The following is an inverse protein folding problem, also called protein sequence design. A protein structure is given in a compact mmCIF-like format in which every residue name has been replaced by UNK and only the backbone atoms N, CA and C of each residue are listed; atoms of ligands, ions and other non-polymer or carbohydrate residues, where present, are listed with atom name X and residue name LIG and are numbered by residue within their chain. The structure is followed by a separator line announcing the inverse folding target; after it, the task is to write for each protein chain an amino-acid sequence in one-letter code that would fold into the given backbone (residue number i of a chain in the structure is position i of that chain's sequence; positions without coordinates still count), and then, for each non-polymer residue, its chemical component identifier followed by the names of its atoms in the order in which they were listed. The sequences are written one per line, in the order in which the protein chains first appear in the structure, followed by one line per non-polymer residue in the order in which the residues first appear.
data_IF_870825356537
#
_entry.id   IF_870825356537
#
_cell.length_a   1.000
_cell.length_b   1.000
_cell.length_c   1.000
_cell.angle_alpha   90.00
_cell.angle_beta   90.00
_cell.angle_gamma   90.00
#
_symmetry.space_group_name_H-M   'P 1'
#
loop_
_entity.id
_entity.type
_entity.pdbx_description
1 polymer ?
#
# COMPACT_ATOMS: atom_id res chain seq x y z
N UNK A 1 20.87 43.58 11.97
CA UNK A 1 21.36 44.65 12.88
C UNK A 1 21.71 43.26 13.82
N UNK A 2 21.20 42.56 14.45
CA UNK A 2 22.00 41.63 15.38
C UNK A 2 23.24 40.81 15.27
N UNK A 3 23.46 40.18 14.04
CA UNK A 3 24.90 40.11 13.21
C UNK A 3 25.76 40.98 13.18
N UNK A 4 25.55 42.39 13.64
CA UNK A 4 26.46 43.78 13.29
C UNK A 4 26.84 44.12 14.92
N UNK A 5 26.16 43.71 15.69
CA UNK A 5 26.41 43.76 17.66
C UNK A 5 27.50 42.78 17.98
N UNK A 6 26.82 41.44 17.28
CA UNK A 6 27.97 40.21 17.47
C UNK A 6 29.66 40.51 17.49
N UNK A 7 29.57 41.25 16.30
CA UNK A 7 31.11 41.74 15.66
C UNK A 7 31.45 42.90 15.82
N UNK A 8 31.05 43.39 17.05
CA UNK A 8 30.99 45.03 17.24
C UNK A 8 31.84 44.58 18.72
N UNK A 9 33.08 45.04 18.70
CA UNK A 9 34.05 45.48 19.83
C UNK A 9 33.65 47.23 20.58
N UNK A 10 33.09 48.10 19.86
CA UNK A 10 32.52 48.84 20.86
C UNK A 10 31.10 50.14 19.95
N UNK A 11 30.67 50.56 20.37
CA UNK A 11 29.60 51.18 19.72
C UNK A 11 29.60 51.88 18.70
N UNK A 12 31.24 52.36 18.55
CA UNK A 12 31.28 53.34 16.91
C UNK A 12 31.88 52.19 16.25
N UNK A 13 32.24 51.15 16.45
CA UNK A 13 32.63 50.00 15.54
C UNK A 13 31.14 49.62 15.19
N UNK A 14 30.00 49.20 15.71
CA UNK A 14 28.86 48.58 15.20
C UNK A 14 28.00 49.66 14.36
N UNK A 15 28.28 51.16 14.38
CA UNK A 15 28.35 52.25 13.64
C UNK A 15 28.77 51.75 11.97
N UNK A 16 29.88 52.11 12.18
CA UNK A 16 30.98 51.27 11.15
C UNK A 16 30.17 50.05 10.42
N UNK A 17 30.60 49.15 11.13
CA UNK A 17 29.55 47.83 10.56
C UNK A 17 28.16 48.17 10.21
N UNK A 18 27.24 49.34 10.49
CA UNK A 18 26.05 49.15 9.70
C UNK A 18 26.54 49.90 8.54
N UNK A 19 27.24 50.90 8.34
CA UNK A 19 27.74 51.27 7.12
C UNK A 19 28.62 50.59 5.99
N UNK A 20 29.20 49.92 6.45
CA UNK A 20 29.72 48.61 5.82
C UNK A 20 28.52 47.54 4.82
N UNK A 21 27.48 47.64 5.38
CA UNK A 21 26.18 46.85 5.19
C UNK A 21 24.78 47.69 4.66
N UNK A 22 25.40 49.10 4.20
CA UNK A 22 24.96 50.00 3.04
C UNK A 22 23.58 50.57 4.11
N UNK A 23 23.90 51.20 5.19
CA UNK A 23 23.00 52.03 6.03
C UNK A 23 23.89 53.09 6.44
N UNK A 24 23.67 54.86 5.53
CA UNK A 24 23.75 55.77 5.76
C UNK A 24 23.72 55.91 7.49
N UNK A 25 24.07 56.94 8.28
CA UNK A 25 24.21 56.50 9.54
C UNK A 25 24.39 58.16 9.64
N UNK A 26 23.64 58.80 10.96
CA UNK A 26 24.00 60.15 11.42
C UNK A 26 23.51 60.32 12.73
N UNK A 27 24.27 61.51 13.34
CA UNK A 27 24.85 61.41 15.29
C UNK A 27 24.27 63.14 14.73
N UNK A 28 22.65 63.16 15.63
CA UNK A 28 22.47 64.12 15.93
C UNK A 28 21.88 64.77 17.50
N UNK A 29 22.51 65.59 18.54
CA UNK A 29 21.90 65.32 19.66
C UNK A 29 22.32 64.64 20.45
N UNK A 30 23.23 63.42 20.34
CA UNK A 30 23.70 62.63 21.35
C UNK A 30 22.85 60.50 19.93
N UNK A 31 21.86 61.17 19.74
CA UNK A 31 21.28 60.26 19.17
C UNK A 31 21.75 59.45 18.04
N UNK A 32 21.88 58.29 17.16
CA UNK A 32 22.63 57.69 16.20
C UNK A 32 20.57 57.39 15.15
N UNK A 33 21.05 57.64 14.09
CA UNK A 33 19.87 57.74 13.12
C UNK A 33 20.72 56.99 11.71
N UNK A 34 20.02 55.85 11.65
CA UNK A 34 19.84 54.97 10.58
C UNK A 34 18.79 55.20 9.71
N UNK A 35 19.41 55.00 8.12
CA UNK A 35 18.80 54.87 7.33
C UNK A 35 19.08 54.06 6.28
N UNK A 36 18.08 52.90 5.93
CA UNK A 36 18.22 52.10 5.20
C UNK A 36 18.36 52.51 3.88
N UNK A 37 18.83 51.09 2.85
CA UNK A 37 19.33 51.25 1.74
C UNK A 37 17.72 51.66 0.74
N UNK A 38 17.53 52.35 0.08
CA UNK A 38 15.92 52.62 -0.96
C UNK A 38 15.56 53.35 -0.16
N UNK A 39 15.32 53.74 1.56
CA UNK A 39 14.78 54.68 1.70
C UNK A 39 14.89 56.38 1.74
N UNK A 40 13.84 57.51 1.74
CA UNK A 40 14.89 58.63 2.29
C UNK A 40 14.59 59.34 3.00
N UNK A 41 14.31 58.44 4.32
CA UNK A 41 14.21 59.11 5.45
C UNK A 41 14.99 58.59 6.99
N UNK A 42 15.49 58.98 7.81
CA UNK A 42 16.80 58.73 8.95
C UNK A 42 15.46 58.14 10.06
N UNK A 43 15.53 57.13 10.74
CA UNK A 43 15.08 56.67 12.00
C UNK A 43 15.72 56.63 12.86
N UNK A 44 15.38 56.90 13.59
CA UNK A 44 15.98 56.40 15.05
C UNK A 44 16.03 54.75 15.73
N UNK A 45 17.19 54.69 16.61
CA UNK A 45 17.46 53.64 16.80
C UNK A 45 16.73 52.97 17.45
N UNK A 46 16.44 54.20 18.67
CA UNK A 46 14.95 53.44 19.68
C UNK A 46 13.63 53.13 18.87
N UNK A 47 13.16 53.89 17.98
CA UNK A 47 11.65 53.80 17.15
C UNK A 47 11.89 52.57 16.79
N UNK A 48 13.00 51.79 16.32
CA UNK A 48 13.21 50.61 16.21
C UNK A 48 12.62 49.39 17.09
N UNK A 49 13.56 49.30 18.04
CA UNK A 49 13.29 48.78 18.94
C UNK A 49 14.12 49.14 20.22
N UNK A 50 13.64 49.37 21.22
CA UNK A 50 13.77 49.54 23.40
C UNK A 50 15.14 48.72 22.95
N UNK A 51 15.80 47.72 22.65
CA UNK A 51 17.26 46.73 22.50
C UNK A 51 18.40 47.30 21.63
N UNK A 52 17.84 47.91 20.62
CA UNK A 52 19.04 49.32 20.26
C UNK A 52 19.38 50.71 21.08
N UNK A 53 18.78 50.93 22.21
CA UNK A 53 19.37 51.83 22.66
C UNK A 53 21.23 51.98 22.35
N UNK A 54 21.64 53.39 23.25
CA UNK A 54 23.13 52.87 22.92
C UNK A 54 23.90 52.13 23.99
N UNK A 55 23.24 52.33 25.34
CA UNK A 55 23.56 51.50 26.47
C UNK A 55 23.40 50.20 26.54
N UNK A 56 21.94 50.00 25.82
CA UNK A 56 21.48 48.12 25.40
C UNK A 56 22.72 47.40 24.76
N UNK A 57 22.91 48.21 23.28
CA UNK A 57 23.76 47.99 22.89
C UNK A 57 25.63 47.56 23.25
N UNK A 58 25.53 48.36 24.19
CA UNK A 58 27.08 48.40 24.48
C UNK A 58 27.02 47.27 25.79
N UNK A 59 25.82 47.16 26.45
CA UNK A 59 26.10 46.43 27.41
C UNK A 59 25.52 44.53 26.92
N UNK A 60 25.67 44.58 25.55
CA UNK A 60 25.22 43.60 24.41
C UNK A 60 26.68 42.92 24.07
N UNK A 61 27.40 44.04 23.86
CA UNK A 61 28.61 43.67 23.25
C UNK A 61 29.30 43.35 24.17
N UNK A 62 29.42 43.77 25.43
CA UNK A 62 30.27 43.21 26.99
C UNK A 62 29.55 42.21 27.45
N UNK A 63 28.55 41.61 27.60
CA UNK A 63 27.98 40.78 27.81
C UNK A 63 28.15 39.16 26.84
N UNK A 64 28.65 39.69 25.87
CA UNK A 64 28.95 39.24 24.79
C UNK A 64 27.50 37.86 24.30
N UNK A 65 26.86 37.68 23.48
CA UNK A 65 26.29 36.55 22.70
C UNK A 65 26.46 35.32 23.70
N UNK A 66 26.07 35.14 24.78
CA UNK A 66 26.08 33.89 25.24
C UNK A 66 24.33 33.38 24.48
N UNK A 67 24.18 32.68 23.67
CA UNK A 67 23.13 31.66 23.41
C UNK A 67 23.34 30.92 24.69
N UNK A 68 22.66 30.86 25.71
CA UNK A 68 22.26 29.78 26.66
C UNK A 68 21.66 28.56 25.63
N UNK A 69 22.52 28.14 25.00
CA UNK A 69 22.18 26.86 25.11
C UNK A 69 21.41 25.73 26.16
N UNK A 70 20.74 26.10 26.02
CA UNK A 70 19.99 25.51 27.40
C UNK A 70 20.03 24.11 27.27
N UNK A 71 20.86 23.58 27.61
CA UNK A 71 20.86 21.83 27.43
C UNK A 71 20.04 21.29 28.44
N UNK A 72 18.80 21.14 28.08
CA UNK A 72 17.92 20.41 28.67
C UNK A 72 18.51 19.06 29.33
N UNK A 73 18.21 19.17 30.47
CA UNK A 73 19.05 18.14 31.33
C UNK A 73 18.14 16.48 30.87
N UNK A 74 18.72 15.60 30.90
CA UNK A 74 18.94 14.03 30.97
C UNK A 74 17.59 13.64 30.62
N UNK A 75 17.01 13.98 29.71
CA UNK A 75 15.99 13.07 29.33
C UNK A 75 16.17 11.63 28.67
N UNK A 76 15.27 11.10 29.94
CA UNK A 76 15.18 9.13 29.21
C UNK A 76 14.58 9.53 27.90
N UNK A 77 15.36 8.61 27.23
CA UNK A 77 14.61 9.02 25.89
C UNK A 77 13.85 7.76 25.53
N UNK A 78 12.84 8.99 25.32
CA UNK A 78 11.09 8.65 24.78
C UNK A 78 10.80 8.40 23.67
N UNK A 79 10.41 7.08 23.09
CA UNK A 79 10.37 6.91 21.71
C UNK A 79 8.80 8.15 21.70
N UNK A 80 9.83 9.34 20.99
CA UNK A 80 8.97 10.19 20.39
C UNK A 80 8.18 9.88 19.24
N UNK A 81 6.74 9.28 19.62
CA UNK A 81 5.65 9.08 18.55
C UNK A 81 5.28 9.59 17.57
N UNK A 82 6.18 10.10 16.46
CA UNK A 82 5.92 10.56 15.44
C UNK A 82 5.03 10.32 14.93
N UNK A 83 3.33 10.43 15.10
CA UNK A 83 2.17 10.65 14.43
C UNK A 83 2.77 11.41 12.93
N UNK A 84 3.04 10.79 12.12
CA UNK A 84 3.40 10.72 10.52
C UNK A 84 2.02 11.08 10.52
N UNK A 85 1.72 12.42 10.04
CA UNK A 85 0.40 12.82 9.47
C UNK A 85 0.75 12.47 8.29
N UNK A 86 -0.23 11.03 8.03
CA UNK A 86 -0.84 10.39 6.81
C UNK A 86 -1.65 11.21 6.14
N UNK A 87 -1.15 12.26 5.66
CA UNK A 87 -1.96 12.94 4.70
C UNK A 87 -2.57 12.29 3.65
N UNK A 88 -4.02 12.26 3.95
CA UNK A 88 -4.97 11.27 3.27
C UNK A 88 -4.18 11.19 1.59
N UNK A 89 -3.82 9.73 0.94
CA UNK A 89 -3.01 10.62 -0.40
C UNK A 89 -4.32 11.28 -1.21
N UNK A 90 -4.10 12.17 -1.98
CA UNK A 90 -5.06 12.54 -2.65
C UNK A 90 -4.57 12.32 -4.52
N UNK A 91 -5.29 11.77 -4.62
CA UNK A 91 -4.52 11.34 -6.16
C UNK A 91 -5.04 12.45 -6.81
N UNK A 92 -3.81 12.88 -7.72
CA UNK A 92 -3.46 13.64 -8.57
C UNK A 92 -4.72 14.15 -9.71
N UNK A 93 -5.13 15.00 -9.86
CA UNK A 93 -5.96 15.57 -10.95
C UNK A 93 -5.86 14.79 -12.57
N UNK A 94 -6.39 14.82 -13.32
CA UNK A 94 -5.90 14.71 -14.70
C UNK A 94 -5.13 15.34 -15.32
N UNK A 95 -4.97 16.96 -15.01
CA UNK A 95 -4.29 17.59 -15.37
C UNK A 95 -2.87 17.74 -15.00
N UNK A 96 -2.66 17.03 -13.95
CA UNK A 96 -1.48 17.47 -12.75
C UNK A 96 -0.68 15.77 -13.48
N UNK A 97 -1.40 14.96 -13.76
CA UNK A 97 -1.50 13.50 -14.60
C UNK A 97 -0.63 13.74 -15.58
N UNK A 98 -1.62 14.68 -16.43
CA UNK A 98 -0.66 14.56 -17.97
C UNK A 98 0.47 15.78 -17.80
N UNK A 99 0.41 16.71 -17.09
CA UNK A 99 1.69 17.73 -17.24
C UNK A 99 2.78 16.61 -16.37
N UNK A 100 2.87 15.73 -15.37
CA UNK A 100 3.21 14.66 -15.02
C UNK A 100 3.99 14.00 -16.03
N UNK A 101 3.10 13.40 -16.78
CA UNK A 101 3.26 12.82 -18.28
C UNK A 101 4.42 13.13 -19.06
N UNK A 102 3.82 14.31 -19.47
CA UNK A 102 4.61 15.31 -20.41
C UNK A 102 6.06 15.76 -19.94
N UNK A 103 6.61 16.07 -17.93
CA UNK A 103 7.60 15.94 -17.68
C UNK A 103 8.17 14.85 -17.80
N UNK A 104 8.06 13.89 -17.52
CA UNK A 104 8.61 12.11 -18.06
C UNK A 104 9.17 12.49 -19.16
N UNK A 105 7.99 12.11 -20.22
CA UNK A 105 8.28 12.00 -21.79
C UNK A 105 9.47 12.86 -21.99
N UNK A 106 9.77 14.09 -22.16
CA UNK A 106 10.66 14.88 -22.12
C UNK A 106 12.01 15.03 -21.44
N UNK A 107 12.05 13.85 -20.45
CA UNK A 107 13.46 13.71 -19.97
C UNK A 107 13.63 14.90 -18.74
N UNK A 108 12.80 16.08 -18.43
CA UNK A 108 13.04 17.03 -17.56
C UNK A 108 12.83 16.28 -15.60
N UNK A 109 11.91 14.96 -15.36
CA UNK A 109 11.76 14.20 -14.64
C UNK A 109 12.79 13.07 -14.49
N UNK A 110 14.07 12.28 -13.78
CA UNK A 110 14.61 11.28 -13.67
C UNK A 110 13.18 10.26 -13.57
N UNK A 111 13.15 9.31 -14.28
CA UNK A 111 12.48 8.42 -13.94
C UNK A 111 12.65 8.03 -12.46
N UNK A 112 11.48 7.54 -11.50
CA UNK A 112 11.98 6.84 -10.18
C UNK A 112 12.48 5.77 -10.19
N UNK A 113 13.69 4.99 -9.92
CA UNK A 113 13.68 3.57 -10.07
C UNK A 113 12.40 2.92 -9.66
N UNK A 114 11.92 1.94 -10.79
CA UNK A 114 10.92 1.14 -10.37
C UNK A 114 11.04 0.77 -9.08
N UNK A 115 9.81 0.38 -8.46
CA UNK A 115 9.96 -0.11 -6.92
C UNK A 115 10.58 -1.85 -7.47
N UNK A 116 11.78 -2.10 -6.75
CA UNK A 116 11.99 -3.77 -6.98
C UNK A 116 10.84 -4.67 -6.13
N UNK A 117 9.68 -3.86 -5.59
CA UNK A 117 8.59 -4.83 -4.72
C UNK A 117 8.08 -5.71 -5.64
N UNK A 118 8.01 -5.95 -6.94
CA UNK A 118 7.99 -7.32 -7.70
C UNK A 118 9.31 -8.16 -7.71
N UNK A 119 10.03 -7.91 -7.06
CA UNK A 119 10.95 -9.60 -6.89
C UNK A 119 10.84 -9.81 -5.85
N UNK A 120 10.02 -9.37 -4.64
CA UNK A 120 10.25 -9.70 -3.29
C UNK A 120 8.29 -10.30 -3.59
N UNK A 121 7.33 -10.12 -4.39
CA UNK A 121 6.34 -10.94 -4.89
C UNK A 121 5.99 -12.38 -4.01
N UNK A 122 6.65 -12.92 -4.18
CA UNK A 122 6.41 -13.94 -3.85
C UNK A 122 7.23 -14.50 -1.88
N UNK A 123 7.90 -13.79 -1.70
CA UNK A 123 8.78 -13.66 -0.64
C UNK A 123 7.70 -12.59 0.41
N UNK A 124 7.04 -11.94 -0.03
CA UNK A 124 6.05 -11.42 0.99
C UNK A 124 4.79 -11.92 0.70
N UNK A 125 4.28 -12.65 0.28
CA UNK A 125 3.46 -13.42 -0.40
C UNK A 125 3.63 -14.52 0.85
N UNK A 126 4.37 -15.33 0.96
CA UNK A 126 4.82 -16.45 2.04
C UNK A 126 4.73 -15.60 3.33
N UNK A 127 5.29 -14.52 3.62
CA UNK A 127 5.43 -14.07 5.00
C UNK A 127 3.81 -13.53 5.34
N UNK A 128 3.37 -13.07 4.56
CA UNK A 128 1.98 -12.98 5.04
C UNK A 128 1.06 -14.19 5.44
N UNK A 129 1.33 -15.18 4.66
CA UNK A 129 0.78 -16.36 5.02
C UNK A 129 1.13 -17.14 6.17
N UNK A 130 3.05 -17.19 6.68
CA UNK A 130 3.61 -17.29 7.98
C UNK A 130 2.33 -16.52 9.20
N UNK A 131 2.33 -15.03 8.79
CA UNK A 131 1.94 -14.33 10.02
C UNK A 131 0.01 -14.20 10.26
N UNK A 132 -0.38 -14.46 9.22
CA UNK A 132 -1.93 -15.15 8.88
C UNK A 132 -2.07 -16.85 9.99
N UNK A 133 -1.05 -17.40 9.23
CA UNK A 133 -1.26 -19.04 10.16
C UNK A 133 -0.19 -18.44 11.47
N UNK A 134 0.67 -17.85 11.95
CA UNK A 134 1.09 -17.81 13.66
C UNK A 134 -0.28 -16.50 14.39
N UNK A 135 -1.00 -15.86 13.51
CA UNK A 135 -1.71 -14.98 14.39
C UNK A 135 -3.11 -16.24 14.61
N UNK A 136 -2.91 -16.87 13.66
CA UNK A 136 -4.33 -17.85 14.02
C UNK A 136 -3.90 -18.94 15.15
N UNK A 137 -2.92 -19.29 15.27
CA UNK A 137 -2.47 -20.04 16.44
C UNK A 137 -2.33 -19.19 17.74
N UNK A 138 -2.27 -18.18 18.11
CA UNK A 138 -2.39 -17.35 18.62
C UNK A 138 -3.90 -16.86 19.26
N UNK A 139 -4.67 -16.61 18.50
CA UNK A 139 -5.70 -16.01 18.52
C UNK A 139 -6.66 -17.34 19.20
N UNK A 140 -6.35 -18.83 19.04
CA UNK A 140 -6.83 -19.87 19.44
C UNK A 140 -5.99 -20.78 20.46
N UNK A 141 -4.97 -19.71 20.68
CA UNK A 141 -3.68 -20.76 22.04
C UNK A 141 -3.66 -22.32 21.41
N UNK A 142 -3.25 -22.16 20.16
CA UNK A 142 -3.41 -23.88 20.22
C UNK A 142 -1.62 -23.53 20.22
N UNK A 143 -1.45 -24.54 21.09
CA UNK A 143 0.21 -25.23 21.56
C UNK A 143 0.52 -26.36 20.81
N UNK A 144 -0.38 -27.40 20.66
CA UNK A 144 -0.05 -28.36 20.37
C UNK A 144 -0.60 -29.16 19.16
N UNK A 145 -0.08 -30.13 18.43
CA UNK A 145 -0.55 -30.49 16.86
C UNK A 145 -1.87 -30.83 17.17
N UNK A 146 -2.28 -32.04 17.96
CA UNK A 146 -3.15 -32.66 18.36
C UNK A 146 -4.67 -32.10 18.49
N UNK A 147 -3.97 -30.42 18.98
CA UNK A 147 -5.25 -29.55 19.45
C UNK A 147 -5.63 -29.21 17.72
N UNK A 148 -4.85 -28.74 17.21
CA UNK A 148 -4.65 -28.10 15.67
C UNK A 148 -5.60 -29.36 14.89
N UNK A 149 -5.97 -30.85 15.08
CA UNK A 149 -6.18 -31.60 14.47
C UNK A 149 -7.75 -31.67 15.15
N UNK A 150 -7.71 -31.83 16.54
CA UNK A 150 -9.21 -31.42 17.00
C UNK A 150 -9.64 -30.33 16.48
N UNK A 151 -9.38 -29.19 16.74
CA UNK A 151 -9.79 -27.61 15.83
C UNK A 151 -10.32 -28.21 14.44
N UNK A 152 -9.39 -28.88 13.18
CA UNK A 152 -9.61 -29.58 12.63
C UNK A 152 -11.13 -30.37 12.15
N UNK A 153 -10.93 -31.26 12.44
CA UNK A 153 -12.24 -32.08 13.01
C UNK A 153 -13.41 -31.47 13.37
N UNK A 154 -13.60 -30.41 14.28
CA UNK A 154 -14.80 -29.65 14.74
C UNK A 154 -15.24 -28.47 13.57
N UNK A 155 -13.75 -28.25 12.79
CA UNK A 155 -14.33 -27.12 11.46
C UNK A 155 -15.14 -28.14 10.50
N UNK A 156 -14.91 -29.10 10.11
CA UNK A 156 -15.57 -30.17 9.31
C UNK A 156 -16.61 -30.23 10.07
N UNK A 157 -17.24 -30.94 11.39
CA UNK A 157 -18.18 -30.83 11.61
C UNK A 157 -19.74 -29.40 11.39
N UNK A 158 -19.05 -28.60 11.78
CA UNK A 158 -19.33 -27.27 11.55
C UNK A 158 -19.79 -26.96 10.20
N UNK A 159 -18.75 -27.20 9.37
CA UNK A 159 -19.36 -27.23 7.51
C UNK A 159 -20.25 -28.26 7.04
N UNK A 160 -20.33 -29.66 7.91
CA UNK A 160 -21.41 -30.38 7.37
C UNK A 160 -22.92 -29.44 8.21
N UNK A 161 -22.51 -28.86 9.54
CA UNK A 161 -23.85 -28.67 10.03
C UNK A 161 -24.26 -27.46 9.46
N UNK A 162 -23.39 -26.70 8.26
CA UNK A 162 -24.01 -25.31 7.66
C UNK A 162 -24.76 -26.03 6.27
N UNK A 163 -24.07 -27.03 5.97
CA UNK A 163 -24.60 -28.00 4.21
C UNK A 163 -26.07 -28.38 4.37
N UNK A 164 -26.12 -28.94 6.02
CA UNK A 164 -27.35 -29.28 6.31
C UNK A 164 -28.45 -28.16 6.55
N UNK A 165 -27.64 -27.08 7.28
CA UNK A 165 -28.56 -26.02 7.56
C UNK A 165 -29.37 -25.02 6.05
N UNK A 166 -28.39 -24.79 4.77
CA UNK A 166 -28.39 -24.91 3.92
C UNK A 166 -29.34 -25.79 3.06
N UNK A 167 -29.29 -27.26 3.17
CA UNK A 167 -29.95 -28.19 2.31
C UNK A 167 -31.53 -27.95 3.36
N UNK A 168 -31.94 -27.63 4.62
CA UNK A 168 -33.09 -27.33 5.02
C UNK A 168 -33.65 -25.86 4.68
N UNK A 169 -32.69 -24.98 4.17
CA UNK A 169 -33.37 -23.86 3.80
C UNK A 169 -34.00 -24.46 1.97
N UNK A 170 -33.33 -24.67 1.25
CA UNK A 170 -33.91 -25.38 0.25
C UNK A 170 -35.30 -25.92 0.05
N UNK A 171 -34.84 -27.11 0.73
CA UNK A 171 -36.45 -27.92 1.24
C UNK A 171 -37.42 -26.75 1.88
N UNK A 172 -37.58 -25.91 2.73
CA UNK A 172 -38.58 -24.73 2.85
C UNK A 172 -38.60 -24.07 1.82
N UNK A 173 -37.34 -24.01 0.83
CA UNK A 173 -38.12 -23.03 -0.24
C UNK A 173 -38.70 -23.72 -1.63
N UNK A 174 -38.53 -24.95 -1.31
CA UNK A 174 -38.99 -26.23 -2.73
C UNK A 174 -40.45 -25.90 -2.78
N UNK A 175 -41.58 -26.13 -2.04
CA UNK A 175 -43.17 -25.75 -2.35
C UNK A 175 -43.29 -24.73 -2.98
N UNK A 176 -42.28 -23.83 -2.47
CA UNK A 176 -42.74 -22.40 -3.43
C UNK A 176 -42.23 -22.11 -4.06
N UNK A 177 -41.52 -22.97 -4.94
CA UNK A 177 -40.43 -22.73 -6.47
C UNK A 177 -41.50 -22.29 -7.18
N UNK A 178 -43.08 -22.76 -7.60
CA UNK A 178 -43.28 -22.38 -8.78
C UNK A 178 -43.87 -20.60 -8.49
N UNK A 179 -44.39 -20.36 -7.12
CA UNK A 179 -44.74 -19.01 -7.04
C UNK A 179 -43.45 -17.82 -7.38
N UNK A 180 -42.42 -18.24 -6.74
CA UNK A 180 -40.70 -17.52 -6.72
C UNK A 180 -40.65 -17.26 -8.32
N UNK A 181 -41.46 -18.41 -9.22
CA UNK A 181 -40.70 -18.45 -10.66
C UNK A 181 -41.90 -17.81 -11.22
N UNK A 182 -42.91 -17.60 -11.03
CA UNK A 182 -43.47 -16.28 -11.32
C UNK A 182 -43.50 -14.99 -10.86
N UNK A 183 -43.28 -14.96 -10.17
CA UNK A 183 -42.65 -13.47 -9.45
C UNK A 183 -41.36 -13.18 -10.19
N UNK A 184 -40.70 -13.98 -10.83
CA UNK A 184 -39.50 -13.64 -11.99
C UNK A 184 -39.77 -13.25 -13.05
N UNK A 185 -40.96 -14.11 -13.71
CA UNK A 185 -41.38 -13.85 -14.69
C UNK A 185 -42.25 -12.18 -14.81
N UNK A 186 -42.97 -11.56 -13.50
CA UNK A 186 -43.39 -10.44 -13.08
C UNK A 186 -42.48 -9.52 -12.88
N UNK A 187 -41.14 -9.46 -12.64
CA UNK A 187 -40.14 -8.58 -12.33
C UNK A 187 -39.27 -8.08 -13.86
N UNK A 188 -39.25 -9.38 -14.20
CA UNK A 188 -38.64 -9.67 -15.67
C UNK A 188 -39.42 -8.57 -16.89
N UNK A 189 -40.60 -8.94 -16.85
CA UNK A 189 -41.68 -8.08 -17.48
C UNK A 189 -41.98 -6.55 -17.34
N UNK A 190 -41.94 -6.45 -16.06
CA UNK A 190 -42.15 -5.17 -14.82
C UNK A 190 -41.95 -3.78 -15.61
N UNK A 191 -40.73 -3.49 -16.09
CA UNK A 191 -40.51 -2.47 -16.70
C UNK A 191 -41.29 -2.18 -18.36
N UNK A 192 -41.37 -3.85 -19.16
CA UNK A 192 -42.24 -3.56 -20.74
C UNK A 192 -43.47 -3.11 -20.60
N UNK A 193 -43.69 -3.66 -19.56
CA UNK A 193 -45.46 -3.88 -18.87
C UNK A 193 -45.60 -2.13 -18.43
N UNK A 194 -44.58 -1.94 -17.99
CA UNK A 194 -45.16 0.18 -18.00
C UNK A 194 -45.22 0.50 -18.86
N UNK A 195 -44.41 0.19 -19.85
CA UNK A 195 -44.01 1.44 -21.15
C UNK A 195 -45.78 0.39 -21.79
N UNK A 196 -46.19 -0.30 -21.56
CA UNK A 196 -47.60 -0.76 -22.55
C UNK A 196 -48.50 -0.09 -22.36
N UNK A 197 -48.61 0.07 -20.45
CA UNK A 197 -49.52 0.85 -19.62
C UNK A 197 -49.55 2.51 -19.94
N UNK A 198 -48.34 2.87 -20.22
CA UNK A 198 -47.98 4.45 -20.80
C UNK A 198 -48.72 4.61 -22.19
N UNK A 199 -49.22 3.62 -23.17
CA UNK A 199 -49.43 3.70 -24.51
C UNK A 199 -48.35 2.93 -25.58
N UNK A 200 -47.90 2.49 -25.17
CA UNK A 200 -46.90 1.72 -26.04
C UNK A 200 -46.96 0.67 -26.13
N UNK A 201 -47.54 0.03 -27.93
CA UNK A 201 -48.18 -1.11 -28.18
C UNK A 201 -47.56 -2.08 -28.64
N UNK A 202 -46.22 -1.50 -28.65
CA UNK A 202 -45.13 -2.84 -28.90
C UNK A 202 -44.50 -3.79 -27.87
N UNK A 203 -45.13 -3.69 -26.70
CA UNK A 203 -44.60 -4.41 -25.61
C UNK A 203 -45.88 -5.17 -25.07
N UNK A 204 -47.17 -4.96 -26.20
CA UNK A 204 -48.29 -5.78 -25.68
C UNK A 204 -47.98 -7.17 -25.56
N UNK A 205 -47.11 -7.94 -25.83
CA UNK A 205 -46.86 -9.56 -25.45
C UNK A 205 -46.47 -9.66 -24.65
N UNK A 206 -45.78 -8.56 -23.90
CA UNK A 206 -45.11 -9.14 -22.65
C UNK A 206 -45.66 -8.66 -21.23
N UNK A 207 -47.00 -7.47 -21.69
CA UNK A 207 -48.05 -7.31 -20.67
C UNK A 207 -49.01 -8.11 -20.15
N UNK A 208 -48.89 -9.09 -21.42
CA UNK A 208 -50.01 -10.09 -21.27
C UNK A 208 -49.55 -11.21 -20.57
N UNK A 209 -48.14 -11.80 -21.04
CA UNK A 209 -47.36 -12.43 -19.90
C UNK A 209 -47.01 -11.99 -18.70
N UNK A 210 -46.30 -10.40 -18.12
CA UNK A 210 -47.09 -10.17 -16.79
C UNK A 210 -48.75 -10.22 -15.98
N UNK A 211 -49.34 -9.89 -17.07
CA UNK A 211 -50.64 -10.23 -15.88
C UNK A 211 -51.11 -11.29 -16.18
N UNK A 212 -51.22 -12.68 -17.02
CA UNK A 212 -50.83 -13.88 -16.84
C UNK A 212 -50.50 -14.35 -15.77
N UNK A 213 -49.30 -13.91 -15.53
CA UNK A 213 -48.35 -14.34 -14.16
C UNK A 213 -49.07 -13.89 -12.69
N UNK A 214 -49.18 -12.83 -12.74
CA UNK A 214 -49.95 -12.13 -11.71
C UNK A 214 -51.35 -12.73 -11.26
N UNK A 215 -52.41 -12.93 -12.52
CA UNK A 215 -53.29 -13.52 -12.07
C UNK A 215 -53.19 -15.19 -11.63
N UNK A 216 -52.34 -15.96 -12.22
CA UNK A 216 -51.94 -17.37 -11.40
C UNK A 216 -51.99 -17.40 -9.92
N UNK A 217 -50.46 -16.03 -9.87
CA UNK A 217 -50.15 -15.98 -8.27
C UNK A 217 -51.46 -15.56 -7.57
N UNK A 218 -52.44 -14.79 -7.80
CA UNK A 218 -53.50 -14.06 -7.24
C UNK A 218 -54.30 -15.78 -6.81
N UNK A 219 -54.36 -16.57 -7.69
CA UNK A 219 -55.34 -17.89 -7.76
C UNK A 219 -54.76 -18.86 -7.08
N UNK A 220 -53.47 -18.96 -6.84
CA UNK A 220 -52.61 -19.46 -5.65
C UNK A 220 -52.85 -19.10 -4.01
N UNK A 221 -53.43 -17.68 -4.35
CA UNK A 221 -53.85 -17.21 -2.64
C UNK A 221 -52.16 -16.68 -1.94
N UNK A 222 -51.59 -15.89 -3.15
CA UNK A 222 -50.28 -15.66 -2.82
C UNK A 222 -50.22 -13.93 -3.54
N UNK A 223 -50.06 -12.68 -2.52
CA UNK A 223 -49.45 -11.70 -3.03
C UNK A 223 -48.03 -11.46 -3.62
N UNK A 224 -48.10 -10.22 -4.58
CA UNK A 224 -46.66 -9.81 -4.82
C UNK A 224 -45.78 -10.09 -3.63
N UNK A 225 -46.31 -8.82 -2.82
CA UNK A 225 -45.28 -8.60 -1.97
C UNK A 225 -44.92 -9.73 -1.21
N UNK A 226 -45.89 -10.65 -0.46
CA UNK A 226 -45.65 -11.41 0.10
C UNK A 226 -44.16 -12.41 -0.05
N UNK A 227 -44.84 -12.88 -2.08
CA UNK A 227 -43.38 -13.38 -2.65
C UNK A 227 -42.51 -13.37 -2.51
N UNK A 228 -42.41 -11.41 -2.86
CA UNK A 228 -41.19 -11.04 -2.76
C UNK A 228 -40.40 -10.92 -1.35
N UNK A 229 -40.96 -10.76 -0.51
CA UNK A 229 -40.79 -10.77 0.87
C UNK A 229 -39.97 -12.29 1.62
N UNK A 230 -40.35 -13.36 0.79
CA UNK A 230 -40.35 -14.69 0.61
C UNK A 230 -39.14 -14.73 0.23
N UNK A 231 -38.58 -13.96 -1.27
CA UNK A 231 -37.20 -14.33 -1.96
C UNK A 231 -36.55 -13.89 -1.06
N UNK A 232 -36.28 -12.97 -0.86
CA UNK A 232 -35.65 -11.55 -0.20
C UNK A 232 -35.09 -12.61 0.97
N UNK A 233 -35.67 -12.90 1.87
CA UNK A 233 -35.59 -14.04 3.50
C UNK A 233 -34.66 -14.43 2.68
N UNK A 234 -35.49 -16.05 1.67
CA UNK A 234 -33.80 -16.62 1.47
C UNK A 234 -32.95 -16.73 1.13
N UNK A 235 -32.94 -15.62 0.53
CA UNK A 235 -31.43 -14.95 -0.23
C UNK A 235 -30.66 -14.34 0.82
N UNK A 236 -31.15 -13.42 1.85
CA UNK A 236 -30.30 -13.57 3.08
C UNK A 236 -30.13 -14.55 3.98
N UNK A 237 -30.89 -15.20 4.07
CA UNK A 237 -29.98 -16.77 4.85
C UNK A 237 -29.43 -17.84 4.02
N UNK A 238 -29.45 -17.80 2.36
CA UNK A 238 -28.80 -18.36 1.90
C UNK A 238 -27.42 -17.74 1.69
N UNK A 239 -27.46 -16.27 1.62
CA UNK A 239 -26.14 -15.77 2.14
C UNK A 239 -25.16 -15.29 3.77
N UNK A 240 -26.45 -15.76 4.66
CA UNK A 240 -25.66 -15.65 5.51
C UNK A 240 -25.10 -17.17 5.90
N UNK A 241 -25.77 -18.28 5.73
CA UNK A 241 -24.57 -19.12 5.98
C UNK A 241 -23.68 -19.44 4.24
N UNK A 242 -23.45 -19.05 3.40
CA UNK A 242 -22.42 -18.76 2.45
C UNK A 242 -21.33 -18.18 3.14
N UNK A 243 -22.01 -16.80 3.80
CA UNK A 243 -20.57 -16.09 4.55
C UNK A 243 -19.83 -16.51 5.61
N UNK A 244 -20.73 -17.68 6.54
CA UNK A 244 -20.23 -18.33 7.23
C UNK A 244 -19.35 -19.37 7.06
N UNK A 245 -19.75 -19.87 5.91
CA UNK A 245 -18.90 -21.14 5.29
C UNK A 245 -17.96 -20.36 4.85
N UNK A 246 -17.79 -20.00 4.16
CA UNK A 246 -16.68 -19.14 3.87
C UNK A 246 -15.32 -18.82 4.66
N UNK A 247 -16.10 -18.08 6.23
CA UNK A 247 -14.98 -17.65 7.03
C UNK A 247 -14.37 -19.33 7.28
N UNK A 248 -15.24 -20.61 7.77
CA UNK A 248 -15.05 -21.86 8.33
C UNK A 248 -13.55 -22.46 7.08
N UNK A 249 -13.70 -22.32 5.67
CA UNK A 249 -12.90 -22.29 4.61
C UNK A 249 -11.72 -21.85 5.05
N UNK A 250 -11.92 -20.31 5.17
CA UNK A 250 -10.78 -19.51 5.78
C UNK A 250 -9.58 -20.59 6.50
N UNK A 251 -10.43 -20.73 8.05
CA UNK A 251 -9.67 -21.30 8.76
C UNK A 251 -9.34 -22.65 8.77
N UNK A 252 -9.69 -23.45 7.61
CA UNK A 252 -9.46 -24.61 7.40
C UNK A 252 -8.17 -24.58 6.25
N UNK A 253 -8.46 -23.75 5.45
CA UNK A 253 -6.86 -23.95 4.81
C UNK A 253 -5.97 -23.29 5.35
N UNK A 254 -6.32 -22.40 6.25
CA UNK A 254 -5.24 -21.87 7.28
C UNK A 254 -4.61 -23.06 7.93
N UNK A 255 -5.30 -24.09 8.72
CA UNK A 255 -5.26 -25.42 8.93
C UNK A 255 -4.50 -26.31 8.51
N UNK A 256 -4.88 -26.25 7.36
CA UNK A 256 -4.15 -27.56 5.97
C UNK A 256 -2.66 -26.63 5.98
N UNK A 257 -2.70 -25.10 5.60
CA UNK A 257 -1.52 -25.30 5.11
C UNK A 257 -0.23 -25.18 6.68
N UNK A 258 -0.80 -25.15 7.79
CA UNK A 258 0.27 -25.49 8.90
C UNK A 258 0.41 -27.08 8.72
N UNK A 259 -0.49 -27.78 8.83
CA UNK A 259 -0.03 -29.13 8.73
C UNK A 259 0.64 -29.76 7.59
N UNK A 260 0.16 -29.05 6.50
CA UNK A 260 1.36 -29.67 5.21
C UNK A 260 2.39 -28.78 5.32
N UNK A 261 2.90 -27.81 5.95
CA UNK A 261 3.72 -27.32 6.03
C UNK A 261 4.91 -28.45 7.11
N UNK A 262 4.25 -28.69 8.34
CA UNK A 262 5.06 -29.84 9.19
C UNK A 262 5.32 -30.89 8.84
N UNK A 263 4.30 -31.76 7.50
CA UNK A 263 4.87 -32.95 6.83
C UNK A 263 5.75 -32.52 5.65
N UNK A 264 6.43 -31.11 5.33
CA UNK A 264 7.57 -30.84 4.33
C UNK A 264 8.57 -30.79 5.65
N UNK A 265 8.13 -29.99 6.58
CA UNK A 265 9.71 -30.07 7.72
C UNK A 265 10.11 -31.54 7.85
N UNK A 266 9.04 -32.38 8.28
CA UNK A 266 9.29 -33.80 8.54
C UNK A 266 9.91 -34.49 7.57
N UNK A 267 9.29 -33.90 6.12
CA UNK A 267 10.05 -35.15 5.20
C UNK A 267 11.39 -34.60 4.86
N UNK A 268 11.90 -33.24 4.75
CA UNK A 268 13.04 -32.74 5.04
C UNK A 268 14.49 -33.05 5.62
N UNK A 269 14.12 -33.50 7.30
CA UNK A 269 14.25 -34.00 8.42
C UNK A 269 14.82 -35.39 7.74
N UNK A 270 13.64 -36.34 7.26
CA UNK A 270 14.14 -37.82 6.51
C UNK A 270 14.89 -37.44 5.27
N UNK A 271 14.33 -36.75 4.61
CA UNK A 271 15.14 -36.43 3.60
C UNK A 271 17.14 -35.94 3.39
N UNK A 272 17.06 -35.79 4.62
CA UNK A 272 19.00 -35.37 4.77
C UNK A 272 19.52 -36.51 5.52
N UNK A 273 20.17 -36.77 3.98
CA UNK A 273 21.30 -38.18 4.52
C UNK A 273 22.55 -37.70 5.56
N UNK A 274 22.91 -38.10 6.49
CA UNK A 274 23.27 -37.61 7.42
C UNK A 274 25.10 -36.96 6.52
N UNK A 275 25.49 -35.67 7.54
CA UNK A 275 26.15 -34.77 7.26
C UNK A 275 27.60 -35.33 6.95
N UNK A 276 27.88 -36.43 7.46
CA UNK A 276 29.24 -37.31 6.97
C UNK A 276 29.75 -36.89 5.16
N UNK A 277 28.90 -36.51 4.78
CA UNK A 277 29.32 -36.57 2.97
C UNK A 277 29.70 -35.02 2.63
N UNK A 278 29.58 -34.12 3.31
CA UNK A 278 30.58 -32.38 3.11
C UNK A 278 31.97 -32.65 3.52
N UNK A 279 32.42 -33.54 4.62
CA UNK A 279 33.89 -33.67 4.73
C UNK A 279 34.65 -34.13 3.75
N UNK A 280 34.07 -35.06 2.73
CA UNK A 280 34.85 -35.64 1.87
C UNK A 280 35.01 -34.58 0.76
N UNK A 281 34.09 -33.86 0.42
CA UNK A 281 34.28 -32.89 -0.93
C UNK A 281 35.62 -31.67 -0.78
N UNK A 282 35.61 -31.53 0.90
CA UNK A 282 36.72 -30.15 1.48
C UNK A 282 38.33 -30.84 1.01
N UNK A 283 38.06 -32.72 1.01
CA UNK A 283 39.81 -32.51 1.18
C UNK A 283 40.00 -32.84 -0.71
N UNK A 284 39.16 -33.18 -1.17
CA UNK A 284 39.74 -33.00 -2.99
C UNK A 284 39.86 -31.65 -3.62
N UNK A 285 39.17 -30.44 -2.87
CA UNK A 285 39.18 -29.39 -3.36
C UNK A 285 40.29 -28.72 -3.27
N UNK A 286 41.40 -28.93 -2.07
CA UNK A 286 42.37 -28.54 -1.25
C UNK A 286 43.88 -29.34 -2.08
N UNK A 287 43.27 -30.21 -2.81
CA UNK A 287 44.72 -31.01 -3.33
C UNK A 287 44.59 -30.24 -5.37
N UNK A 288 43.15 -29.91 -5.73
CA UNK A 288 43.06 -28.77 -6.98
C UNK A 288 43.58 -27.36 -7.19
N UNK A 289 43.85 -27.11 -5.41
CA UNK A 289 44.35 -25.58 -5.38
C UNK A 289 46.17 -25.75 -5.60
N UNK A 290 47.02 -27.11 -4.61
CA UNK A 290 47.99 -27.11 -4.97
C UNK A 290 48.46 -27.61 -6.35
N UNK A 291 47.61 -28.05 -6.93
CA UNK A 291 48.00 -28.35 -8.93
C UNK A 291 47.85 -26.88 -9.31
N UNK A 292 46.98 -26.46 -9.19
CA UNK A 292 46.85 -24.75 -9.91
C UNK A 292 48.10 -24.26 -9.17
N UNK A 293 48.52 -24.10 -8.55
CA UNK A 293 49.50 -23.17 -8.19
C UNK A 293 50.86 -23.58 -8.71
N UNK A 294 51.02 -24.61 -9.00
CA UNK A 294 52.49 -24.79 -9.47
C UNK A 294 52.31 -24.77 -11.26
N UNK A 295 50.99 -24.31 -11.68
CA UNK A 295 51.08 -24.10 -13.28
C UNK A 295 51.71 -22.59 -13.41
N UNK A 296 51.80 -21.62 -12.51
CA UNK A 296 51.33 -20.44 -12.85
C UNK A 296 52.49 -19.62 -12.42
N UNK A 297 53.62 -20.74 -12.70
CA UNK A 297 54.75 -20.56 -12.19
C UNK A 297 55.81 -20.18 -13.43
N UNK A 298 55.55 -19.90 -14.85
CA UNK A 298 56.19 -19.75 -16.10
C UNK A 298 55.50 -19.80 -17.08
N UNK A 299 55.51 -18.47 -17.51
CA UNK A 299 55.46 -17.90 -18.80
C UNK A 299 55.21 -16.37 -18.81
N UNK A 300 56.25 -15.55 -18.89
CA UNK A 300 55.87 -13.65 -19.31
C UNK A 300 55.59 -13.78 -21.08
N UNK A 301 55.24 -12.89 -21.24
CA UNK A 301 55.56 -12.28 -22.89
C UNK A 301 54.39 -11.95 -23.68
N UNK A 302 54.22 -10.51 -23.67
CA UNK A 302 54.02 -9.75 -24.70
C UNK A 302 52.66 -9.77 -26.02
N UNK A 303 51.60 -8.38 -25.83
CA UNK A 303 50.94 -7.42 -26.91
C UNK A 303 49.88 -8.06 -27.64
N UNK A 304 49.26 -7.05 -27.43
CA UNK A 304 48.21 -6.22 -28.46
C UNK A 304 47.41 -7.31 -29.86
N UNK A 305 46.13 -7.26 -29.47
CA UNK A 305 45.64 -6.40 -30.78
C UNK A 305 43.88 -6.46 -30.44
N UNK A 306 43.64 -5.37 -31.52
CA UNK A 306 41.93 -4.68 -31.70
C UNK A 306 41.32 -6.06 -32.06
N UNK A 307 39.94 -5.66 -32.63
CA UNK A 307 39.31 -6.37 -32.93
C UNK A 307 37.62 -6.33 -32.73
N UNK A 308 36.79 -5.00 -33.24
CA UNK A 308 35.22 -4.94 -33.21
C UNK A 308 35.15 -6.44 -33.99
N UNK A 309 33.85 -6.81 -33.68
CA UNK A 309 32.80 -7.82 -34.47
C UNK A 309 31.56 -7.81 -33.96
N UNK A 310 30.44 -6.94 -34.75
CA UNK A 310 29.02 -6.96 -34.59
C UNK A 310 28.38 -8.45 -34.36
N UNK A 311 27.62 -8.69 -33.62
CA UNK A 311 26.52 -9.44 -33.50
C UNK A 311 24.95 -9.24 -33.97
N UNK A 312 24.59 -10.36 -35.14
CA UNK A 312 23.35 -9.98 -35.92
C UNK A 312 22.40 -10.61 -34.97
N UNK A 313 21.18 -10.28 -35.21
CA UNK A 313 19.91 -11.00 -34.69
C UNK A 313 19.01 -11.37 -35.56
N UNK A 314 18.60 -12.89 -35.65
CA UNK A 314 17.70 -13.59 -36.14
C UNK A 314 16.11 -12.82 -36.28
N UNK A 315 16.18 -12.67 -37.22
CA UNK A 315 14.45 -12.47 -37.55
C UNK A 315 13.56 -14.25 -37.04
N UNK A 316 11.78 -13.58 -37.04
CA UNK A 316 11.27 -14.76 -36.53
C UNK A 316 10.00 -13.99 -37.52
N UNK A 317 9.60 -15.04 -38.08
CA UNK A 317 8.73 -14.95 -39.78
C UNK A 317 7.29 -15.37 -38.52
N UNK A 318 6.37 -14.21 -38.55
CA UNK A 318 4.96 -14.03 -38.33
C UNK A 318 4.17 -14.88 -39.80
N UNK A 319 3.71 -16.46 -39.24
CA UNK A 319 2.49 -16.50 -40.09
C UNK A 319 1.41 -16.51 -38.90
N UNK A 320 0.42 -15.78 -38.88
CA UNK A 320 -1.17 -16.07 -38.29
C UNK A 320 -2.35 -16.12 -38.87
N UNK A 321 -3.03 -17.08 -39.38
CA UNK A 321 -4.07 -17.40 -40.42
C UNK A 321 -4.97 -16.59 -39.74
N UNK A 322 -6.06 -15.84 -40.00
CA UNK A 322 -7.36 -14.84 -39.37
C UNK A 322 -8.33 -16.27 -39.58
N UNK A 323 -9.64 -16.53 -39.03
CA UNK A 323 -10.73 -17.15 -39.36
C UNK A 323 -11.42 -16.25 -39.59
N UNK A 324 -12.27 -16.40 -40.96
CA UNK A 324 -13.55 -15.50 -41.44
C UNK A 324 -14.56 -15.91 -40.97
N UNK A 325 -15.62 -14.82 -40.61
CA UNK A 325 -16.66 -14.52 -40.32
C UNK A 325 -17.89 -15.17 -41.50
N UNK A 326 -18.72 -16.23 -41.21
CA UNK A 326 -19.66 -16.21 -42.11
C UNK A 326 -20.84 -16.46 -41.39
N UNK A 327 -22.03 -15.34 -41.64
CA UNK A 327 -23.44 -15.82 -41.05
C UNK A 327 -24.39 -15.12 -40.00
#
# INVERSE_FOLDING_TARGET
MEDSISFANNYENFLKLMELKGYETRRQSGEAYLKPMGEKQFIRLTDISGYYTKEAIESQIEKGIRHEAKRSGNRTPRIIGCRKNYRKYIPPTSYQKAFLAKMYRTGQFKRKPYSQMWRYKEEAAKFEKLQSQYLYLCRHNIRSAEELEKRKKDLDSRMDDLDEARHQIYKRRYPHKSALALLNIIEENETRASYYKQGSLFYAPNYEKWKEAAEILVQRGYTIKQVSEMKEAYQRELASVARAKRELKKEETLIGGILSGRSRVQVMEIAVPGINALHKAQENTKETDSIRKAISAGKGGDAENTGSIRAEMPAHDEKQKQPEQAR
#
